data_IF_247692080322
#
_entry.id   IF_247692080322
#
_cell.length_a   1.000
_cell.length_b   1.000
_cell.length_c   1.000
_cell.angle_alpha   90.00
_cell.angle_beta   90.00
_cell.angle_gamma   90.00
#
_symmetry.space_group_name_H-M   'P 1'
#
loop_
_entity.id
_entity.type
_entity.pdbx_description
1 polymer ?
#
# COMPACT_ATOMS: atom_id res chain seq x y z
N UNK A 1 9.23 -51.71 40.94
CA UNK A 1 8.83 -51.53 39.03
C UNK A 1 8.62 -50.09 39.12
N UNK A 2 9.20 -48.94 38.73
CA UNK A 2 8.62 -47.80 38.26
C UNK A 2 8.27 -47.96 36.85
N UNK A 3 6.86 -47.06 36.70
CA UNK A 3 6.06 -46.86 35.84
C UNK A 3 7.10 -46.01 34.10
N UNK A 4 6.51 -46.03 33.27
CA UNK A 4 7.33 -45.42 32.33
C UNK A 4 6.94 -43.62 32.44
N UNK A 5 8.12 -42.95 32.25
CA UNK A 5 8.11 -41.71 32.34
C UNK A 5 7.04 -40.92 31.17
N UNK A 6 6.42 -40.08 31.41
CA UNK A 6 5.52 -39.67 29.97
C UNK A 6 6.45 -38.63 29.63
N UNK A 7 6.27 -39.00 28.12
CA UNK A 7 6.82 -38.23 27.35
C UNK A 7 6.50 -36.59 27.08
N UNK A 8 7.76 -36.01 27.23
CA UNK A 8 7.95 -34.64 26.92
C UNK A 8 7.10 -33.83 25.84
N UNK A 9 6.16 -32.91 25.62
CA UNK A 9 5.39 -32.23 24.53
C UNK A 9 6.55 -31.65 23.79
N UNK A 10 5.63 -32.40 22.31
CA UNK A 10 6.75 -31.12 21.52
C UNK A 10 6.88 -29.79 21.61
N UNK A 11 8.37 -29.20 21.65
CA UNK A 11 8.44 -27.89 21.69
C UNK A 11 7.98 -27.14 20.44
N UNK A 12 7.22 -25.87 20.88
CA UNK A 12 6.15 -25.13 19.32
C UNK A 12 7.99 -24.72 18.31
N UNK A 13 7.47 -24.87 17.11
CA UNK A 13 8.49 -24.23 16.18
C UNK A 13 8.50 -22.90 15.95
N UNK A 14 9.68 -22.74 16.59
CA UNK A 14 10.21 -21.14 16.27
C UNK A 14 9.37 -20.12 15.63
N UNK A 15 8.81 -20.47 14.34
CA UNK A 15 8.08 -20.05 13.59
C UNK A 15 6.73 -19.64 14.17
N UNK A 16 6.12 -20.52 14.65
CA UNK A 16 4.80 -20.83 14.99
C UNK A 16 4.96 -19.49 16.17
N UNK A 17 5.86 -19.35 17.11
CA UNK A 17 5.48 -18.36 18.43
C UNK A 17 5.86 -17.46 17.68
N UNK A 18 6.89 -16.93 16.57
CA UNK A 18 6.64 -15.71 16.51
C UNK A 18 4.98 -15.11 15.53
N UNK A 19 5.00 -16.04 14.55
CA UNK A 19 3.54 -15.91 14.17
C UNK A 19 2.27 -15.32 15.47
N UNK A 20 2.17 -16.49 15.97
CA UNK A 20 1.05 -16.09 17.67
C UNK A 20 1.83 -14.79 18.22
N UNK A 21 3.37 -13.81 18.70
CA UNK A 21 3.41 -12.99 18.90
C UNK A 21 2.96 -11.93 18.17
N UNK A 22 3.36 -11.46 17.11
CA UNK A 22 3.08 -10.93 15.65
C UNK A 22 1.51 -10.72 15.83
N UNK A 23 0.79 -11.32 16.00
CA UNK A 23 -0.74 -11.67 15.64
C UNK A 23 -1.07 -11.27 16.97
N UNK A 24 -0.61 -11.33 18.31
CA UNK A 24 -0.93 -10.77 19.44
C UNK A 24 -0.49 -9.36 19.13
N UNK A 25 0.89 -9.02 19.19
CA UNK A 25 1.01 -7.59 18.53
C UNK A 25 -0.24 -6.66 18.05
N UNK A 26 -0.48 -6.99 17.18
CA UNK A 26 -1.28 -6.70 15.57
C UNK A 26 -2.62 -6.40 16.51
N UNK A 27 -2.99 -7.08 17.44
CA UNK A 27 -4.06 -7.31 18.13
C UNK A 27 -4.55 -6.45 19.32
N UNK A 28 -3.40 -5.73 19.52
CA UNK A 28 -3.54 -4.95 21.07
C UNK A 28 -3.80 -3.38 20.55
N UNK A 29 -4.91 -2.76 20.50
CA UNK A 29 -5.22 -1.37 20.37
C UNK A 29 -4.44 -0.52 21.41
N UNK A 30 -4.02 -1.12 22.68
CA UNK A 30 -3.42 -0.26 23.38
C UNK A 30 -1.69 0.42 22.93
N UNK A 31 -1.34 -0.52 21.96
CA UNK A 31 0.50 -0.50 21.91
C UNK A 31 0.43 0.35 20.78
N UNK A 32 -0.96 0.51 19.58
CA UNK A 32 -1.05 1.08 18.09
C UNK A 32 -0.33 2.76 18.06
N UNK A 33 -0.21 3.41 19.57
CA UNK A 33 0.37 4.53 19.81
C UNK A 33 1.70 4.75 20.31
N UNK A 34 1.80 3.53 20.81
CA UNK A 34 3.36 3.91 21.56
C UNK A 34 4.42 2.74 21.43
N UNK A 35 3.96 2.35 19.78
CA UNK A 35 4.92 0.95 19.30
C UNK A 35 6.16 1.75 18.98
N UNK A 36 6.61 3.18 18.78
CA UNK A 36 7.65 4.06 18.70
C UNK A 36 8.16 4.23 19.92
N UNK A 37 7.57 4.01 21.34
CA UNK A 37 8.06 4.46 22.08
C UNK A 37 9.03 2.96 22.67
N UNK A 38 8.07 2.27 22.62
CA UNK A 38 8.92 0.60 22.89
C UNK A 38 9.67 0.35 22.02
N UNK A 39 9.92 0.48 20.88
CA UNK A 39 11.02 0.42 20.07
C UNK A 39 12.37 0.93 20.30
N UNK A 40 12.26 2.65 20.96
CA UNK A 40 13.16 3.35 20.87
C UNK A 40 13.69 2.36 22.57
N UNK A 41 12.38 2.50 23.66
CA UNK A 41 13.61 1.67 24.85
C UNK A 41 14.27 0.17 24.25
N UNK A 42 13.25 -0.41 23.66
CA UNK A 42 14.40 -1.81 23.24
C UNK A 42 15.69 -1.55 22.74
N UNK A 43 15.85 -0.66 21.59
CA UNK A 43 16.87 -0.45 21.33
C UNK A 43 17.59 0.30 22.05
N UNK A 44 17.52 1.18 23.56
CA UNK A 44 18.03 1.39 24.32
C UNK A 44 18.94 0.51 25.49
N UNK A 45 17.70 -0.91 24.96
CA UNK A 45 18.23 -2.09 25.84
C UNK A 45 19.25 -3.08 25.21
N UNK A 46 19.40 -2.58 23.93
CA UNK A 46 20.11 -3.91 22.97
C UNK A 46 21.90 -2.87 23.35
N UNK A 47 21.29 -1.48 23.65
CA UNK A 47 22.64 -0.77 23.58
C UNK A 47 23.43 -1.40 25.03
N UNK A 48 22.92 -0.75 25.90
CA UNK A 48 22.70 -1.15 27.15
C UNK A 48 21.68 -1.97 28.31
N UNK A 49 21.55 -2.88 28.59
CA UNK A 49 20.53 -3.17 29.02
C UNK A 49 19.93 -2.96 30.51
N UNK A 50 21.01 -2.43 31.31
CA UNK A 50 20.85 -1.66 32.53
C UNK A 50 20.28 -0.04 32.17
N UNK A 51 20.05 0.58 31.17
CA UNK A 51 19.56 1.87 30.81
C UNK A 51 18.44 2.13 30.78
N UNK A 52 17.38 1.16 30.88
CA UNK A 52 15.79 1.28 30.80
C UNK A 52 15.47 0.83 32.17
N UNK A 53 14.47 0.70 32.50
CA UNK A 53 13.62 0.70 33.76
C UNK A 53 13.68 -0.93 33.93
N UNK A 54 14.12 -1.46 34.94
CA UNK A 54 13.54 -3.04 35.55
C UNK A 54 13.04 -3.91 35.11
N UNK A 55 11.70 -3.47 35.18
CA UNK A 55 10.22 -4.17 34.55
C UNK A 55 10.48 -3.98 32.49
N UNK A 56 11.22 -3.08 32.42
CA UNK A 56 11.18 -3.25 30.61
C UNK A 56 12.49 -3.81 30.28
N UNK A 57 13.59 -4.44 31.21
CA UNK A 57 14.71 -4.97 31.46
C UNK A 57 14.20 -6.55 31.43
N UNK A 58 13.48 -6.62 32.24
CA UNK A 58 12.70 -8.19 32.82
C UNK A 58 12.31 -8.68 31.26
N UNK A 59 11.04 -7.54 30.86
CA UNK A 59 10.62 -7.96 29.35
C UNK A 59 11.53 -8.38 28.65
N UNK A 60 12.21 -7.65 28.22
CA UNK A 60 12.84 -7.68 27.01
C UNK A 60 13.99 -8.66 27.04
N UNK A 61 14.99 -9.43 28.39
CA UNK A 61 15.42 -10.39 28.57
C UNK A 61 14.48 -11.71 28.64
N UNK A 62 13.17 -11.84 28.54
CA UNK A 62 12.26 -12.71 28.13
C UNK A 62 12.17 -13.01 26.48
N UNK A 63 13.18 -12.15 25.41
CA UNK A 63 13.33 -12.72 23.85
C UNK A 63 14.61 -12.87 24.04
N UNK A 64 15.64 -13.03 24.91
CA UNK A 64 17.47 -13.50 25.01
C UNK A 64 17.13 -14.88 25.06
N UNK A 65 17.20 -15.23 23.78
CA UNK A 65 17.12 -17.09 23.64
C UNK A 65 17.09 -17.54 22.59
N UNK A 66 17.15 -16.82 21.39
CA UNK A 66 17.18 -16.89 20.15
C UNK A 66 18.41 -16.65 19.32
N UNK A 67 19.14 -17.52 19.07
CA UNK A 67 20.26 -17.85 18.32
C UNK A 67 20.53 -16.44 17.17
N UNK A 68 20.00 -15.70 16.65
CA UNK A 68 20.15 -14.47 15.71
C UNK A 68 20.27 -12.51 16.38
N UNK A 69 21.41 -12.95 16.95
CA UNK A 69 21.62 -11.41 17.67
C UNK A 69 20.87 -10.17 17.07
N UNK A 70 20.31 -9.92 17.90
CA UNK A 70 19.17 -8.92 17.34
C UNK A 70 19.91 -7.33 17.45
N UNK A 71 19.77 -6.83 16.40
CA UNK A 71 20.68 -5.61 15.91
C UNK A 71 19.20 -4.22 16.04
N UNK A 72 20.08 -3.52 16.69
CA UNK A 72 19.57 -1.76 16.82
C UNK A 72 18.83 -1.53 15.11
N UNK A 73 17.59 -1.42 15.19
CA UNK A 73 16.93 -0.96 14.07
C UNK A 73 17.60 0.35 13.24
N UNK A 74 17.86 1.08 14.50
CA UNK A 74 18.72 2.84 13.99
C UNK A 74 20.21 2.29 13.09
N UNK A 75 20.60 1.57 13.60
CA UNK A 75 22.00 0.81 13.11
C UNK A 75 22.28 0.19 11.53
N UNK A 76 20.57 -0.46 11.16
CA UNK A 76 20.18 -0.75 10.43
C UNK A 76 20.08 0.23 9.46
N UNK A 77 19.26 1.26 9.59
CA UNK A 77 19.05 2.58 8.81
C UNK A 77 20.06 2.94 8.49
N UNK A 78 21.15 4.16 9.46
CA UNK A 78 22.30 4.10 9.51
C UNK A 78 22.74 3.84 8.06
N UNK A 79 22.94 2.21 8.34
CA UNK A 79 23.87 1.37 7.53
C UNK A 79 23.47 1.47 6.28
N UNK A 80 22.35 1.17 5.70
CA UNK A 80 21.61 1.15 5.02
C UNK A 80 21.14 2.89 4.34
N UNK A 81 21.41 4.01 4.95
CA UNK A 81 21.23 5.08 4.34
C UNK A 81 22.88 5.75 4.26
N UNK A 82 23.74 5.07 4.34
CA UNK A 82 25.52 5.09 4.33
C UNK A 82 25.32 4.22 2.83
N UNK A 83 24.80 2.82 2.95
CA UNK A 83 25.04 2.40 1.41
C UNK A 83 24.33 3.02 0.32
N UNK A 84 23.53 3.84 0.46
CA UNK A 84 22.52 4.71 -0.42
C UNK A 84 23.21 5.65 -0.71
N UNK A 85 23.80 6.72 0.18
CA UNK A 85 24.39 7.62 -0.12
C UNK A 85 26.45 7.10 -0.79
N UNK A 86 26.51 5.83 -0.55
CA UNK A 86 28.21 5.70 -1.43
C UNK A 86 27.41 5.05 -2.86
N UNK A 87 26.23 4.62 -2.69
CA UNK A 87 25.91 4.16 -4.48
C UNK A 87 25.64 5.11 -5.13
N UNK A 88 24.33 6.40 -4.44
CA UNK A 88 25.28 7.96 -5.26
C UNK A 88 26.11 8.48 -5.84
N UNK A 89 26.81 8.21 -4.66
CA UNK A 89 28.73 8.92 -4.95
C UNK A 89 29.09 7.63 -6.08
N UNK A 90 28.86 6.29 -5.73
CA UNK A 90 29.40 5.32 -7.07
C UNK A 90 28.40 5.71 -8.12
N UNK A 91 29.15 6.84 -9.15
CA UNK A 91 28.57 7.90 -10.06
C UNK A 91 27.70 6.43 -11.17
N UNK A 92 26.39 6.60 -11.95
CA UNK A 92 25.86 5.91 -12.48
C UNK A 92 26.48 4.58 -13.41
N UNK A 93 26.93 3.05 -12.75
CA UNK A 93 27.30 2.34 -14.01
C UNK A 93 26.94 2.49 -15.27
N UNK A 94 27.66 2.73 -15.92
CA UNK A 94 27.35 2.77 -17.36
C UNK A 94 26.34 1.90 -18.06
N UNK A 95 24.78 1.41 -17.69
CA UNK A 95 23.92 1.00 -18.13
C UNK A 95 23.30 1.60 -18.97
N UNK A 96 23.36 1.81 -20.31
CA UNK A 96 23.35 2.78 -21.04
C UNK A 96 21.45 3.32 -20.96
N UNK A 97 21.54 4.79 -21.07
CA UNK A 97 20.33 5.49 -20.48
C UNK A 97 19.19 4.79 -20.90
N UNK A 98 18.76 3.96 -21.36
CA UNK A 98 17.52 3.41 -22.11
C UNK A 98 16.92 2.77 -21.01
N UNK A 99 18.04 2.26 -19.89
CA UNK A 99 17.48 0.97 -19.00
C UNK A 99 17.23 1.99 -17.24
N UNK A 100 17.88 3.54 -17.26
CA UNK A 100 17.10 4.11 -16.63
C UNK A 100 15.80 4.70 -16.94
N UNK A 101 15.29 5.14 -17.64
CA UNK A 101 14.12 5.70 -18.40
C UNK A 101 13.33 4.70 -18.83
N UNK A 102 13.46 4.00 -18.35
CA UNK A 102 12.39 2.31 -18.67
C UNK A 102 12.11 2.12 -17.24
N UNK A 103 13.10 2.14 -16.13
CA UNK A 103 12.67 2.33 -14.68
C UNK A 103 12.02 3.21 -14.13
N UNK A 104 12.42 4.52 -14.73
CA UNK A 104 11.30 5.60 -14.33
C UNK A 104 10.25 5.78 -14.89
N UNK A 105 10.04 5.33 -15.99
CA UNK A 105 8.37 4.84 -16.65
C UNK A 105 7.19 3.43 -15.80
N UNK A 106 8.62 3.06 -15.65
CA UNK A 106 7.59 1.65 -14.67
C UNK A 106 7.51 1.77 -12.95
N UNK A 107 8.12 3.36 -12.45
CA UNK A 107 7.79 4.23 -10.98
C UNK A 107 6.55 5.10 -11.33
N UNK A 108 6.46 5.65 -12.58
CA UNK A 108 5.21 6.57 -13.09
C UNK A 108 4.00 5.70 -12.98
N UNK A 109 4.26 4.23 -13.63
CA UNK A 109 3.18 3.65 -13.73
C UNK A 109 2.47 2.83 -12.57
N UNK A 110 3.21 2.99 -11.55
CA UNK A 110 3.01 2.63 -10.24
C UNK A 110 2.58 3.47 -9.31
N UNK A 111 3.14 4.79 -9.56
CA UNK A 111 2.24 6.09 -8.83
C UNK A 111 0.83 6.19 -9.82
N UNK A 112 0.80 5.99 -10.49
CA UNK A 112 -0.97 6.26 -10.92
C UNK A 112 -1.32 4.99 -10.52
N UNK A 113 -0.75 4.13 -10.65
CA UNK A 113 -1.42 2.73 -9.87
C UNK A 113 -2.05 2.85 -8.50
N UNK A 114 -1.12 3.51 -7.99
CA UNK A 114 -1.04 3.44 -5.99
C UNK A 114 -1.55 4.57 -5.54
N UNK A 115 -1.74 6.11 -6.53
CA UNK A 115 -2.13 7.63 -5.67
C UNK A 115 -2.85 8.20 -6.99
N UNK A 116 -3.14 7.72 -7.90
CA UNK A 116 -3.90 8.49 -9.23
C UNK A 116 -5.10 8.88 -8.77
N UNK A 117 -5.94 7.97 -7.70
CA UNK A 117 -7.13 7.85 -7.24
C UNK A 117 -7.68 9.55 -6.36
N UNK A 118 -6.00 9.87 -5.84
CA UNK A 118 -6.15 11.60 -5.21
C UNK A 118 -6.14 12.51 -6.29
N UNK A 119 -5.55 12.49 -7.49
CA UNK A 119 -6.14 13.11 -8.65
C UNK A 119 -7.29 12.85 -9.41
N UNK A 120 -8.17 12.13 -9.12
CA UNK A 120 -9.82 11.83 -9.76
C UNK A 120 -10.49 13.03 -9.18
N UNK A 121 -11.34 13.25 -10.20
CA UNK A 121 -12.25 14.27 -10.05
C UNK A 121 -13.64 13.59 -9.96
N UNK A 122 -13.51 13.07 -8.84
CA UNK A 122 -14.96 12.51 -8.05
C UNK A 122 -15.78 13.51 -7.34
N UNK A 123 -16.13 14.87 -7.36
CA UNK A 123 -16.83 15.89 -7.12
C UNK A 123 -17.63 16.38 -8.40
N UNK A 124 -18.79 16.08 -8.88
CA UNK A 124 -19.54 16.36 -9.96
C UNK A 124 -20.04 17.65 -10.01
N UNK A 125 -20.09 18.22 -8.48
CA UNK A 125 -20.11 19.92 -8.10
C UNK A 125 -19.36 20.73 -8.49
N UNK A 126 -18.14 20.12 -8.27
CA UNK A 126 -16.91 20.63 -8.40
C UNK A 126 -16.29 21.73 -7.40
N UNK A 127 -16.90 21.15 -6.25
CA UNK A 127 -17.09 22.25 -4.72
C UNK A 127 -15.43 22.01 -4.35
N UNK A 128 -14.72 20.77 -4.71
CA UNK A 128 -13.56 20.52 -3.82
C UNK A 128 -12.67 19.81 -5.56
N UNK A 129 -11.84 20.97 -5.53
CA UNK A 129 -10.76 20.53 -6.91
C UNK A 129 -10.10 19.26 -6.50
N UNK A 130 -9.66 18.35 -7.28
CA UNK A 130 -8.93 17.37 -7.19
C UNK A 130 -7.13 17.38 -6.44
N UNK A 131 -6.42 16.59 -6.02
CA UNK A 131 -5.28 16.91 -5.46
C UNK A 131 -4.54 16.88 -6.38
N UNK A 132 -3.49 17.11 -6.91
CA UNK A 132 -1.97 17.32 -7.76
C UNK A 132 -0.75 16.59 -7.44
N UNK A 133 -0.86 15.23 -6.63
CA UNK A 133 0.16 14.67 -6.29
C UNK A 133 1.36 14.98 -6.97
N UNK A 134 2.61 15.13 -6.38
CA UNK A 134 3.75 15.38 -7.66
C UNK A 134 4.44 14.52 -7.92
N UNK A 135 3.84 13.35 -7.60
CA UNK A 135 4.77 11.93 -8.45
C UNK A 135 3.65 11.42 -9.24
N UNK A 136 3.07 12.20 -10.15
CA UNK A 136 2.10 11.65 -10.85
C UNK A 136 2.40 12.98 -11.89
N UNK A 137 3.46 13.93 -12.02
CA UNK A 137 3.91 14.49 -12.86
C UNK A 137 5.11 13.75 -13.43
N UNK A 138 5.77 14.19 -14.98
CA UNK A 138 6.88 13.75 -15.61
C UNK A 138 8.27 13.62 -14.93
N UNK A 139 8.53 14.79 -14.67
CA UNK A 139 9.88 15.50 -13.75
C UNK A 139 9.95 15.19 -12.24
N UNK A 140 9.42 14.47 -11.58
CA UNK A 140 9.56 13.99 -9.93
C UNK A 140 10.06 12.35 -10.58
N UNK A 141 9.60 11.60 -11.63
CA UNK A 141 10.79 10.57 -12.22
C UNK A 141 11.81 10.99 -13.16
N UNK A 142 12.28 12.23 -13.08
CA UNK A 142 13.22 12.31 -14.11
C UNK A 142 12.84 12.39 -15.61
N UNK A 143 11.36 11.99 -16.16
CA UNK A 143 11.20 12.27 -17.48
C UNK A 143 10.70 13.41 -18.08
N UNK A 144 10.65 14.40 -19.18
CA UNK A 144 10.40 15.56 -19.47
C UNK A 144 9.17 14.98 -21.33
N UNK A 145 9.20 16.25 -21.49
CA UNK A 145 8.00 16.64 -23.01
C UNK A 145 9.32 15.86 -24.27
N UNK A 146 10.74 15.42 -23.69
CA UNK A 146 11.45 14.85 -24.75
C UNK A 146 11.28 13.45 -25.09
N UNK A 147 10.84 12.86 -24.23
CA UNK A 147 10.72 11.54 -23.53
C UNK A 147 9.50 10.93 -24.15
N UNK A 148 8.29 11.56 -24.58
CA UNK A 148 6.97 11.69 -24.55
C UNK A 148 6.63 10.35 -26.06
N UNK A 149 7.59 10.92 -27.32
CA UNK A 149 7.59 9.84 -28.38
C UNK A 149 8.71 8.67 -28.13
N UNK A 150 9.53 8.49 -27.28
CA UNK A 150 10.12 7.01 -26.48
C UNK A 150 9.08 6.13 -26.52
N UNK A 151 9.18 4.94 -26.92
CA UNK A 151 8.55 3.68 -26.21
C UNK A 151 9.25 2.98 -25.87
N UNK A 152 8.06 2.89 -24.40
CA UNK A 152 8.76 2.14 -23.21
C UNK A 152 7.64 0.48 -22.71
N UNK A 153 8.10 0.02 -21.97
CA UNK A 153 7.55 -0.95 -21.40
C UNK A 153 6.35 -0.38 -20.14
N UNK A 154 5.31 -0.78 -20.81
CA UNK A 154 4.24 -0.40 -20.23
C UNK A 154 3.82 -1.32 -19.24
N UNK A 155 4.77 -2.63 -19.02
CA UNK A 155 4.24 -3.67 -17.43
C UNK A 155 2.74 -3.93 -17.77
N UNK A 156 2.50 -4.37 -18.62
CA UNK A 156 0.79 -4.38 -19.50
C UNK A 156 -0.27 -3.78 -19.52
N UNK A 157 -0.03 -2.63 -19.28
CA UNK A 157 -1.16 -1.66 -19.45
C UNK A 157 -2.17 -1.57 -20.45
N UNK A 158 -3.20 -1.86 -20.16
CA UNK A 158 -4.19 -1.88 -21.46
C UNK A 158 -3.71 -3.28 -22.31
N UNK A 159 -3.27 -4.47 -21.94
CA UNK A 159 -2.52 -5.36 -22.85
C UNK A 159 -1.86 -5.03 -23.96
N UNK A 160 -1.10 -4.05 -23.66
CA UNK A 160 -0.04 -4.17 -24.69
C UNK A 160 1.26 -4.07 -24.18
N UNK A 161 2.89 -4.89 -24.49
CA UNK A 161 3.73 -4.85 -24.15
C UNK A 161 4.88 -3.31 -23.92
N UNK A 162 4.43 -2.87 -25.35
CA UNK A 162 5.06 -1.33 -25.48
C UNK A 162 4.20 -0.28 -25.92
N UNK A 163 4.51 0.61 -25.41
CA UNK A 163 3.52 1.97 -25.96
C UNK A 163 4.53 3.60 -25.80
N UNK A 164 4.23 4.16 -26.58
CA UNK A 164 4.70 5.61 -26.42
C UNK A 164 4.68 5.98 -24.97
N UNK A 165 5.54 7.11 -24.45
CA UNK A 165 4.97 7.29 -23.21
C UNK A 165 3.71 8.39 -23.75
N UNK A 166 3.39 9.35 -24.39
CA UNK A 166 2.77 10.21 -24.34
C UNK A 166 0.80 9.23 -24.14
N UNK A 167 1.12 8.24 -25.14
CA UNK A 167 -0.58 7.50 -25.42
C UNK A 167 -0.33 6.55 -24.04
N UNK A 168 0.69 5.92 -22.84
CA UNK A 168 0.69 5.57 -22.19
C UNK A 168 -0.15 6.38 -20.97
N UNK A 169 0.69 7.46 -21.01
CA UNK A 169 0.62 8.70 -19.98
C UNK A 169 -0.89 8.98 -20.24
N UNK A 170 -1.65 9.31 -21.14
CA UNK A 170 -2.84 9.75 -22.13
C UNK A 170 -4.06 8.58 -21.17
N UNK A 171 -3.53 6.91 -21.39
CA UNK A 171 -3.96 6.11 -20.86
C UNK A 171 -4.24 5.87 -18.98
N UNK A 172 -2.98 6.15 -18.68
CA UNK A 172 -3.16 6.01 -17.15
C UNK A 172 -3.81 7.46 -16.56
N UNK A 173 -3.89 8.79 -17.08
CA UNK A 173 -4.77 9.47 -16.94
C UNK A 173 -6.89 9.35 -17.13
N UNK A 174 -6.64 8.94 -17.77
CA UNK A 174 -7.70 8.39 -18.70
C UNK A 174 -8.60 7.51 -17.27
N UNK A 175 -7.69 6.61 -16.73
CA UNK A 175 -8.06 5.68 -15.97
C UNK A 175 -8.25 5.54 -14.10
N UNK A 176 -7.17 6.63 -14.23
CA UNK A 176 -6.73 6.83 -12.30
C UNK A 176 -7.20 8.40 -12.35
N UNK A 177 -6.98 9.26 -13.13
CA UNK A 177 -7.62 10.42 -12.77
C UNK A 177 -8.60 10.89 -13.20
N UNK A 178 -9.72 10.05 -14.09
CA UNK A 178 -11.20 10.86 -14.48
C UNK A 178 -11.83 10.76 -13.20
N UNK A 179 -13.25 10.94 -13.75
CA UNK A 179 -14.41 10.55 -12.31
C UNK A 179 -14.26 9.80 -11.83
N UNK A 180 -13.71 8.74 -11.91
CA UNK A 180 -13.58 7.23 -10.84
C UNK A 180 -12.53 6.95 -9.96
N UNK A 181 -12.44 7.50 -8.80
CA UNK A 181 -11.06 7.14 -8.22
C UNK A 181 -11.09 5.45 -7.87
N UNK A 182 -10.00 5.08 -8.06
CA UNK A 182 -9.77 3.57 -7.66
C UNK A 182 -8.73 3.01 -6.67
N UNK A 183 -9.04 2.94 -5.50
CA UNK A 183 -8.09 2.70 -4.70
C UNK A 183 -8.01 0.80 -4.53
N UNK A 184 -6.48 0.47 -4.75
CA UNK A 184 -6.94 -1.29 -4.55
C UNK A 184 -5.15 -1.91 -4.27
N UNK A 185 -4.42 -0.64 -4.52
CA UNK A 185 -2.97 -1.27 -4.30
C UNK A 185 -2.88 -1.79 -2.76
N UNK A 186 -3.91 -1.74 -1.76
CA UNK A 186 -3.41 -2.36 -0.41
C UNK A 186 -3.87 -3.48 -0.64
N UNK A 187 -4.57 -3.95 -1.59
CA UNK A 187 -4.76 -5.47 -1.66
C UNK A 187 -3.86 -6.32 -1.52
N UNK A 188 -3.54 -7.12 -0.74
CA UNK A 188 -2.38 -8.66 -0.70
C UNK A 188 -1.97 -9.55 -1.63
N UNK A 189 -3.13 -9.67 -2.02
CA UNK A 189 -3.36 -10.90 -2.92
C UNK A 189 -3.16 -10.41 -4.26
N UNK A 190 -1.86 -10.71 -5.04
CA UNK A 190 -1.20 -10.60 -6.12
C UNK A 190 -2.10 -10.12 -7.51
N UNK A 191 -2.83 -11.42 -7.78
CA UNK A 191 -3.90 -11.99 -8.47
C UNK A 191 -4.74 -11.27 -8.91
N UNK A 192 -5.41 -10.76 -7.21
CA UNK A 192 -6.85 -9.47 -7.47
C UNK A 192 -6.33 -7.94 -7.57
N UNK A 193 -4.99 -8.05 -7.32
CA UNK A 193 -4.35 -6.63 -7.85
C UNK A 193 -4.32 -6.39 -9.48
N UNK A 194 -3.99 -8.01 -9.62
CA UNK A 194 -3.68 -7.66 -11.28
C UNK A 194 -4.70 -8.15 -12.21
N UNK A 195 -6.19 -8.54 -11.76
CA UNK A 195 -6.89 -8.10 -12.39
C UNK A 195 -7.84 -7.26 -12.01
N UNK A 196 -7.35 -6.63 -11.14
CA UNK A 196 -7.99 -4.78 -11.07
C UNK A 196 -7.47 -4.14 -12.33
N UNK A 197 -6.64 -3.98 -11.70
CA UNK A 197 -5.78 -2.87 -12.78
C UNK A 197 -5.93 -3.40 -14.27
N UNK A 198 -5.39 -4.63 -14.46
CA UNK A 198 -5.71 -4.90 -16.11
C UNK A 198 -7.10 -4.50 -16.50
N UNK A 199 -7.99 -4.53 -15.94
CA UNK A 199 -9.60 -4.86 -16.45
C UNK A 199 -9.86 -2.97 -16.17
N UNK A 200 -9.21 -1.98 -15.18
CA UNK A 200 -9.54 -0.42 -15.22
C UNK A 200 -8.63 -0.25 -16.14
N UNK A 201 -7.25 -0.76 -16.43
CA UNK A 201 -6.40 -0.09 -17.49
C UNK A 201 -6.61 -0.07 -18.91
N UNK A 202 -7.34 -1.60 -18.89
CA UNK A 202 -8.23 -2.09 -20.41
C UNK A 202 -9.49 -1.03 -20.70
N UNK A 203 -10.44 -1.29 -19.84
CA UNK A 203 -11.36 0.23 -19.90
C UNK A 203 -10.72 1.35 -20.21
N UNK A 204 -9.80 2.20 -19.71
CA UNK A 204 -8.92 3.76 -20.01
C UNK A 204 -10.22 4.71 -19.48
N UNK A 205 -11.17 4.19 -18.60
CA UNK A 205 -11.75 5.22 -17.96
C UNK A 205 -13.04 5.43 -18.80
N UNK A 206 -13.67 4.31 -20.03
CA UNK A 206 -14.83 4.23 -20.69
C UNK A 206 -14.97 2.53 -20.50
N UNK A 207 -16.17 2.68 -19.36
CA UNK A 207 -16.79 1.30 -19.33
C UNK A 207 -17.86 0.79 -19.87
N UNK A 208 -18.19 1.11 -21.30
CA UNK A 208 -18.52 0.91 -22.51
C UNK A 208 -20.25 0.71 -21.72
N UNK A 209 -21.02 1.80 -20.97
CA UNK A 209 -22.06 1.95 -20.28
C UNK A 209 -23.14 2.66 -21.46
N UNK A 210 -23.92 2.24 -21.73
CA UNK A 210 -24.67 2.94 -22.43
C UNK A 210 -26.30 4.07 -21.81
N UNK A 211 -26.86 4.85 -21.97
CA UNK A 211 -27.24 5.78 -21.50
C UNK A 211 -28.72 5.20 -20.45
N UNK A 212 -29.27 4.09 -21.30
CA UNK A 212 -30.08 3.43 -20.27
C UNK A 212 -29.84 2.84 -18.89
N UNK A 213 -28.21 2.44 -18.90
CA UNK A 213 -27.66 1.71 -18.24
C UNK A 213 -27.34 2.34 -17.10
N UNK A 214 -27.15 3.54 -17.53
CA UNK A 214 -26.30 4.64 -16.62
C UNK A 214 -27.58 5.10 -16.08
N UNK A 215 -28.72 5.73 -16.46
CA UNK A 215 -30.32 5.84 -16.45
C UNK A 215 -30.64 4.60 -14.90
N UNK A 216 -30.38 3.61 -15.33
CA UNK A 216 -30.78 2.65 -14.48
C UNK A 216 -30.12 2.39 -12.84
N UNK A 217 -28.79 2.69 -12.76
CA UNK A 217 -27.81 2.71 -11.92
C UNK A 217 -28.24 4.31 -11.11
N UNK A 218 -28.28 5.28 -11.94
CA UNK A 218 -28.73 6.33 -10.49
C UNK A 218 -29.97 6.16 -9.90
N UNK A 219 -31.33 5.73 -10.76
CA UNK A 219 -32.20 4.98 -10.40
C UNK A 219 -32.44 3.96 -9.15
N UNK A 220 -31.44 3.26 -9.30
CA UNK A 220 -31.32 2.26 -7.81
C UNK A 220 -30.63 2.80 -6.90
N UNK A 221 -29.55 3.90 -7.15
CA UNK A 221 -28.88 4.62 -5.95
C UNK A 221 -29.89 5.42 -5.51
N UNK A 222 -30.30 5.83 -6.46
CA UNK A 222 -31.55 7.13 -5.80
C UNK A 222 -32.93 6.67 -4.85
N UNK A 223 -32.98 5.03 -4.94
CA UNK A 223 -33.93 4.23 -4.61
C UNK A 223 -33.53 3.25 -3.08
N UNK A 224 -32.14 3.03 -3.16
CA UNK A 224 -31.40 2.67 -2.00
C UNK A 224 -31.44 3.82 -1.52
N UNK A 225 -30.69 5.12 -1.30
CA UNK A 225 -30.82 6.08 -0.39
C UNK A 225 -32.09 7.04 -0.23
N UNK A 226 -33.32 6.70 -0.51
CA UNK A 226 -34.79 7.05 -0.35
C UNK A 226 -34.99 5.91 0.83
N UNK A 227 -34.78 5.04 0.14
CA UNK A 227 -35.05 3.67 1.36
C UNK A 227 -34.43 4.07 2.68
N UNK A 228 -33.26 3.68 2.62
CA UNK A 228 -32.72 4.83 4.11
C UNK A 228 -32.82 5.40 4.31
N UNK A 229 -33.07 6.74 3.81
CA UNK A 229 -33.89 8.10 5.03
C UNK A 229 -35.09 7.66 5.04
N UNK A 230 -36.33 6.78 4.45
CA UNK A 230 -37.41 6.71 4.97
C UNK A 230 -37.20 5.59 6.24
N UNK A 231 -36.35 4.61 6.34
CA UNK A 231 -36.25 4.21 7.30
C UNK A 231 -35.56 4.47 8.97
N UNK A 232 -35.05 5.58 8.13
CA UNK A 232 -34.16 6.57 9.49
C UNK A 232 -35.13 7.35 9.48
N UNK A 233 -36.40 7.78 9.06
CA UNK A 233 -37.05 8.63 9.61
C UNK A 233 -38.56 8.22 10.77
N UNK A 234 -38.08 6.96 9.76
CA UNK A 234 -39.70 5.76 10.53
C UNK A 234 -39.41 4.61 11.93
N UNK A 235 -37.54 4.78 11.63
CA UNK A 235 -37.30 3.85 12.62
C UNK A 235 -36.43 4.35 13.23
N UNK A 236 -36.82 4.94 14.24
CA UNK A 236 -35.28 5.81 15.10
C UNK A 236 -34.72 5.07 15.76
N UNK A 237 -33.26 4.86 16.40
CA UNK A 237 -32.72 4.02 16.87
C UNK A 237 -32.50 2.59 16.10
N UNK A 238 -32.76 1.76 15.49
CA UNK A 238 -32.63 0.80 15.23
C UNK A 238 -31.52 0.80 14.09
N UNK A 239 -30.24 -0.09 14.09
CA UNK A 239 -29.38 -0.47 14.02
C UNK A 239 -29.09 -0.34 12.34
N UNK A 240 -28.40 0.39 11.89
CA UNK A 240 -28.69 0.06 10.07
C UNK A 240 -27.15 0.19 9.31
N UNK A 241 -27.10 -0.28 8.90
CA UNK A 241 -26.04 0.14 7.53
C UNK A 241 -26.62 0.39 6.00
N UNK A 242 -25.25 2.08 5.75
CA UNK A 242 -25.57 2.81 4.41
C UNK A 242 -24.76 2.02 3.38
N UNK A 243 -25.32 2.33 2.09
CA UNK A 243 -24.28 2.20 1.25
C UNK A 243 -22.91 3.09 1.17
N UNK A 244 -22.99 4.11 1.92
CA UNK A 244 -21.68 4.77 1.56
C UNK A 244 -20.34 3.99 3.19
N UNK A 245 -20.97 2.61 3.65
CA UNK A 245 -20.35 2.35 5.21
C UNK A 245 -20.27 0.87 4.80
N UNK A 246 -20.89 0.20 3.73
CA UNK A 246 -21.00 -0.85 3.49
C UNK A 246 -20.30 -1.66 2.81
#
# INVERSE_FOLDING_TARGET
>A
MPGPIPARPPTPDATSIVDNLIKQFAQSSQLGSNAAYIEDLYEQYLVSPDSVDPKWKTYFDGFKGREAGDVPHSAVIAHVAEAARHAAVAGPATAGGGDERERNVGRLITAYRSRGHLGANIDPLGLTPPMNPPDLDLAFHALSDRDLDGEFSTGGVAGQPRMKLRDLLARLRATYTGSIGAEFMHIPQVEQRQWLYQRLETAGGNYGLDPATRTRILERLTAAEGLERYLHTKYVGQKRFSLEGG
#
